data_IF_576986822500
#
_entry.id   IF_576986822500
#
_cell.length_a   1.000
_cell.length_b   1.000
_cell.length_c   1.000
_cell.angle_alpha   90.00
_cell.angle_beta   90.00
_cell.angle_gamma   90.00
#
_symmetry.space_group_name_H-M   'P 1'
#
loop_
_entity.id
_entity.type
_entity.pdbx_description
1 polymer ?
#
# COMPACT_ATOMS: atom_id res chain seq x y z
N UNK A 1 15.30 17.68 16.46
CA UNK A 1 13.95 17.67 15.54
C UNK A 1 13.61 16.04 15.33
N UNK A 2 12.55 16.46 14.70
CA UNK A 2 11.29 15.24 15.32
C UNK A 2 11.12 14.93 14.16
N UNK A 3 11.77 13.97 13.44
CA UNK A 3 10.78 13.02 12.50
C UNK A 3 10.25 12.24 12.79
N UNK A 4 8.92 12.30 11.26
CA UNK A 4 8.00 11.49 11.31
C UNK A 4 8.38 9.83 11.04
N UNK A 5 8.16 9.10 12.04
CA UNK A 5 8.27 8.03 12.14
C UNK A 5 7.20 7.07 11.23
N UNK A 6 7.61 7.38 10.09
CA UNK A 6 7.01 6.71 8.99
C UNK A 6 6.79 5.00 9.26
N UNK A 7 6.54 4.28 9.37
CA UNK A 7 6.31 2.82 9.64
C UNK A 7 5.96 1.84 8.91
N UNK A 8 6.29 1.07 8.39
CA UNK A 8 6.09 0.37 6.98
C UNK A 8 5.15 -1.12 8.15
N UNK A 9 3.65 -0.81 7.70
CA UNK A 9 3.09 -1.94 8.59
C UNK A 9 3.32 -3.70 7.60
N UNK A 10 3.20 -3.36 6.33
CA UNK A 10 2.93 -4.46 5.59
C UNK A 10 3.15 -4.02 4.37
N UNK A 11 4.24 -5.29 3.48
CA UNK A 11 4.14 -5.03 2.42
C UNK A 11 3.88 -6.20 1.14
N UNK A 12 3.28 -6.10 0.06
CA UNK A 12 3.08 -7.24 -0.38
C UNK A 12 3.33 -7.19 -2.48
N UNK A 13 4.04 -8.37 -2.10
CA UNK A 13 4.60 -8.22 -4.22
C UNK A 13 3.63 -9.42 -4.67
N UNK A 14 4.09 -9.17 -6.04
CA UNK A 14 3.20 -10.45 -7.13
C UNK A 14 3.79 -9.84 -7.93
N UNK A 15 3.92 -11.35 -9.05
CA UNK A 15 4.38 -10.91 -9.95
C UNK A 15 3.40 -11.01 -11.15
N UNK A 16 3.01 -10.14 -12.49
CA UNK A 16 1.70 -10.57 -13.30
C UNK A 16 2.02 -10.29 -14.52
N UNK A 17 2.22 -11.47 -14.87
CA UNK A 17 2.77 -11.54 -16.84
C UNK A 17 4.19 -10.85 -16.49
N UNK A 18 4.12 -9.97 -16.78
CA UNK A 18 5.15 -8.98 -17.31
C UNK A 18 5.67 -8.07 -16.77
N UNK A 19 4.66 -8.06 -15.26
CA UNK A 19 4.66 -6.74 -14.48
C UNK A 19 5.24 -7.15 -12.85
N UNK A 20 5.68 -6.56 -12.31
CA UNK A 20 5.90 -6.40 -10.92
C UNK A 20 5.39 -5.52 -10.03
N UNK A 21 4.19 -6.17 -9.38
CA UNK A 21 3.14 -5.19 -8.14
C UNK A 21 3.77 -4.96 -6.99
N UNK A 22 3.67 -3.61 -6.22
CA UNK A 22 4.40 -3.93 -4.83
C UNK A 22 2.60 -3.18 -4.38
N UNK A 23 2.28 -3.73 -3.31
CA UNK A 23 1.37 -2.78 -2.58
C UNK A 23 2.07 -2.76 -0.76
N UNK A 24 2.23 -1.48 -0.50
CA UNK A 24 2.95 -1.05 1.22
C UNK A 24 1.98 -0.30 1.07
N UNK A 25 1.33 -0.49 3.09
CA UNK A 25 0.43 0.02 4.09
C UNK A 25 2.24 0.41 4.75
N UNK A 26 1.88 1.80 5.28
CA UNK A 26 2.54 2.52 6.20
C UNK A 26 1.92 3.49 6.73
N UNK A 27 1.94 3.60 7.65
CA UNK A 27 1.57 4.60 8.88
C UNK A 27 2.69 5.82 9.08
N UNK A 28 1.42 6.63 9.06
CA UNK A 28 2.11 8.19 8.72
C UNK A 28 1.36 9.05 9.85
N UNK A 29 2.14 9.79 10.77
CA UNK A 29 1.27 10.34 11.98
C UNK A 29 0.12 9.36 12.19
N UNK A 30 -0.85 10.24 11.68
CA UNK A 30 -2.72 10.01 12.19
C UNK A 30 -3.29 8.74 11.34
N UNK A 31 -2.59 8.52 10.31
CA UNK A 31 -3.44 8.05 9.25
C UNK A 31 -2.55 6.35 8.51
N UNK A 32 -3.46 6.06 7.58
CA UNK A 32 -2.01 5.25 6.70
C UNK A 32 -2.45 5.52 5.32
N UNK A 33 -1.29 5.10 4.99
CA UNK A 33 -0.79 5.25 3.38
C UNK A 33 -0.84 3.86 3.13
N UNK A 34 -1.49 3.63 1.72
CA UNK A 34 -1.90 2.46 0.91
C UNK A 34 -0.96 2.82 -0.52
N UNK A 35 -0.02 2.33 -0.91
CA UNK A 35 1.06 2.69 -1.67
C UNK A 35 0.75 1.22 -2.90
N UNK A 36 0.43 1.61 -4.27
CA UNK A 36 0.40 0.83 -5.20
C UNK A 36 0.98 0.76 -6.40
N UNK A 37 1.79 0.24 -6.78
CA UNK A 37 3.22 0.55 -7.68
C UNK A 37 3.09 -0.41 -8.55
N UNK A 38 2.78 -0.66 -9.94
CA UNK A 38 2.79 -1.16 -11.04
C UNK A 38 3.83 -0.71 -12.18
N UNK A 39 5.00 -1.20 -12.51
CA UNK A 39 5.61 -0.88 -13.43
C UNK A 39 5.77 0.78 -12.61
N UNK A 40 5.45 2.01 -13.30
CA UNK A 40 6.02 2.64 -13.36
C UNK A 40 5.07 3.47 -12.44
N UNK A 41 3.71 3.22 -12.76
CA UNK A 41 2.15 3.55 -12.32
C UNK A 41 2.50 3.35 -10.44
N UNK A 42 2.10 4.84 -9.88
CA UNK A 42 2.16 4.70 -8.13
C UNK A 42 1.07 5.53 -7.96
N UNK A 43 0.24 4.69 -7.23
CA UNK A 43 -0.85 5.01 -6.81
C UNK A 43 -1.05 5.06 -5.06
N UNK A 44 -1.34 6.38 -4.69
CA UNK A 44 -1.45 6.36 -3.25
C UNK A 44 -2.79 6.81 -2.64
N UNK A 45 -2.90 6.05 -1.87
CA UNK A 45 -4.62 6.73 -0.58
C UNK A 45 -4.19 6.78 0.63
N UNK A 46 -4.82 7.76 1.24
CA UNK A 46 -5.04 7.58 2.81
C UNK A 46 -6.03 7.00 3.36
N UNK A 47 -5.79 6.63 4.35
CA UNK A 47 -7.05 5.72 5.23
C UNK A 47 -7.21 5.91 6.92
N UNK A 48 -7.75 6.56 7.41
CA UNK A 48 -8.20 6.84 9.06
C UNK A 48 -7.97 5.56 9.38
N UNK A 49 -8.50 4.36 9.41
CA UNK A 49 -7.85 3.10 9.95
C UNK A 49 -7.18 2.04 9.09
N UNK A 50 -6.49 0.93 9.53
CA UNK A 50 -5.97 0.22 8.91
C UNK A 50 -6.68 -0.88 8.48
N UNK A 51 -7.95 -1.16 8.75
CA UNK A 51 -8.68 -2.25 8.18
C UNK A 51 -9.50 -1.45 7.57
N UNK A 52 -8.93 -0.41 7.02
CA UNK A 52 -9.60 0.16 5.87
C UNK A 52 -8.68 -0.15 4.89
N UNK A 53 -7.57 0.37 4.68
CA UNK A 53 -6.13 0.35 3.89
C UNK A 53 -6.34 -1.56 4.50
N UNK A 54 -6.41 -1.94 4.98
CA UNK A 54 -6.06 -3.69 4.40
C UNK A 54 -7.38 -4.26 3.72
N UNK A 55 -8.28 -3.64 4.02
CA UNK A 55 -9.36 -4.70 3.33
C UNK A 55 -9.15 -3.94 1.75
N UNK A 56 -8.96 -2.44 1.64
CA UNK A 56 -8.98 -2.34 0.26
C UNK A 56 -7.44 -2.86 -0.66
N UNK A 57 -6.39 -3.02 -0.07
CA UNK A 57 -5.35 -4.23 -0.63
C UNK A 57 -5.48 -5.37 -0.41
N UNK A 58 -6.48 -6.19 -0.35
CA UNK A 58 -6.98 -7.34 -0.42
C UNK A 58 -7.86 -7.24 -1.64
N UNK A 59 -8.89 -5.72 -1.73
CA UNK A 59 -9.67 -6.08 -3.07
C UNK A 59 -8.81 -5.67 -4.34
N UNK A 60 -7.56 -4.88 -4.40
CA UNK A 60 -6.28 -4.89 -5.22
C UNK A 60 -6.00 -5.74 -5.51
N UNK A 61 -5.66 -6.74 -4.29
CA UNK A 61 -5.02 -8.10 -4.97
C UNK A 61 -6.03 -8.71 -5.69
N UNK A 62 -7.33 -9.06 -5.51
CA UNK A 62 -8.18 -10.20 -6.16
C UNK A 62 -8.45 -9.57 -7.32
N UNK A 63 -8.66 -7.97 -7.90
CA UNK A 63 -8.64 -7.64 -8.93
C UNK A 63 -7.52 -7.68 -10.21
N UNK A 64 -6.40 -7.50 -9.51
CA UNK A 64 -5.47 -8.28 -10.20
C UNK A 64 -4.88 -9.48 -10.52
N UNK A 65 -5.76 -10.49 -9.63
CA UNK A 65 -5.74 -12.01 -10.31
C UNK A 65 -6.06 -12.35 -11.45
#
# INVERSE_FOLDING_TARGET
MKRTSDRIICVFRMDLSSKEVTITITRVEKCYKLTRVIDTDVYEQYYARLAQAYNVMLKMIEDLR
#
